data_IF_496382168593
#
_entry.id   IF_496382168593
#
_cell.length_a   1.000
_cell.length_b   1.000
_cell.length_c   1.000
_cell.angle_alpha   90.00
_cell.angle_beta   90.00
_cell.angle_gamma   90.00
#
_symmetry.space_group_name_H-M   'P 1'
#
loop_
_entity.id
_entity.type
_entity.pdbx_description
1 polymer ?
#
# COMPACT_ATOMS: atom_id res chain seq x y z
N UNK A 1 -9.22 -9.16 10.04
CA UNK A 1 -8.33 -8.37 10.53
C UNK A 1 -8.81 -7.35 11.14
N UNK A 2 -8.42 -6.47 11.95
CA UNK A 2 -9.41 -5.62 12.28
C UNK A 2 -8.33 -4.44 11.30
N UNK A 3 -9.13 -3.39 10.54
CA UNK A 3 -8.16 -2.62 10.27
C UNK A 3 -7.44 -1.58 10.75
N UNK A 4 -6.38 -1.05 10.63
CA UNK A 4 -5.10 -0.45 11.42
C UNK A 4 -4.66 0.20 10.68
N UNK A 5 -4.66 1.96 11.17
CA UNK A 5 -3.61 2.79 10.75
C UNK A 5 -2.02 2.70 10.95
N UNK A 6 -1.07 2.39 9.72
CA UNK A 6 0.06 2.38 10.28
C UNK A 6 1.01 3.42 9.52
N UNK A 7 2.11 3.99 9.87
CA UNK A 7 3.00 4.90 9.74
C UNK A 7 3.70 4.43 7.99
N UNK A 8 3.52 4.78 6.91
CA UNK A 8 4.08 4.65 5.63
C UNK A 8 5.19 5.14 5.20
N UNK A 9 5.32 6.52 5.36
CA UNK A 9 5.93 7.51 4.92
C UNK A 9 5.95 8.56 5.31
N UNK A 10 7.11 9.07 5.47
CA UNK A 10 7.66 10.56 6.23
C UNK A 10 8.21 11.60 4.95
N UNK A 11 8.12 12.73 5.35
CA UNK A 11 8.02 13.87 4.29
C UNK A 11 9.16 14.71 5.44
N UNK A 12 10.36 15.04 5.30
CA UNK A 12 11.18 16.29 5.42
C UNK A 12 10.75 17.48 4.25
N UNK A 13 9.90 18.64 4.91
CA UNK A 13 9.66 19.46 4.29
C UNK A 13 9.89 21.07 4.55
N UNK A 14 10.34 21.82 3.60
CA UNK A 14 10.79 23.02 3.61
C UNK A 14 9.67 24.27 2.73
N UNK A 15 8.62 24.71 3.39
CA UNK A 15 7.89 25.59 2.65
C UNK A 15 6.71 24.69 1.53
N UNK A 16 6.91 23.18 1.75
CA UNK A 16 5.78 22.41 0.86
C UNK A 16 5.58 20.83 1.69
N UNK A 17 4.00 21.49 1.66
CA UNK A 17 3.69 20.18 2.46
C UNK A 17 2.35 19.42 1.78
N UNK A 18 2.81 17.97 1.52
CA UNK A 18 2.02 17.45 0.79
C UNK A 18 0.35 17.14 1.01
N UNK A 19 -0.51 17.46 0.39
CA UNK A 19 -1.52 17.54 0.40
C UNK A 19 -2.27 16.33 0.22
N UNK A 20 -1.84 15.57 -0.98
CA UNK A 20 -2.72 14.55 -1.56
C UNK A 20 -1.58 13.08 -1.48
N UNK A 21 -2.13 11.73 -1.59
CA UNK A 21 -1.47 10.58 -2.16
C UNK A 21 -2.64 10.74 -3.03
N UNK A 22 -1.63 9.66 -4.17
CA UNK A 22 -2.11 8.90 -5.16
C UNK A 22 -1.40 7.94 -5.45
N UNK A 23 -1.86 6.38 -4.28
CA UNK A 23 -1.41 5.46 -4.58
C UNK A 23 -1.25 5.03 -6.45
N UNK A 24 -0.34 4.54 -6.87
CA UNK A 24 0.17 4.21 -8.19
C UNK A 24 0.42 2.21 -8.52
N UNK A 25 1.18 2.49 -9.60
CA UNK A 25 2.22 0.95 -9.34
C UNK A 25 3.80 1.36 -8.89
N UNK A 26 4.18 -0.10 -9.52
CA UNK A 26 5.70 0.29 -8.76
C UNK A 26 5.61 -0.57 -7.49
N UNK A 27 4.46 -1.24 -6.54
CA UNK A 27 4.75 -1.81 -5.07
C UNK A 27 5.05 -3.21 -5.19
N UNK A 28 6.02 -3.84 -4.36
CA UNK A 28 5.96 -4.99 -3.74
C UNK A 28 4.95 -5.84 -3.16
N UNK A 29 4.56 -6.99 -3.37
CA UNK A 29 3.02 -7.61 -2.43
C UNK A 29 4.01 -8.87 -2.02
N UNK A 30 4.26 -9.09 -1.39
CA UNK A 30 4.79 -10.27 -0.97
C UNK A 30 3.68 -11.42 -0.09
N UNK A 31 3.43 -12.29 -0.88
CA UNK A 31 2.89 -13.67 0.58
C UNK A 31 3.79 -14.86 0.38
N UNK A 32 3.16 -16.17 1.11
CA UNK A 32 3.68 -16.82 1.75
C UNK A 32 4.75 -17.33 0.92
N UNK A 33 4.19 -17.54 -0.34
CA UNK A 33 5.44 -18.48 -1.76
C UNK A 33 5.60 -17.57 -2.76
N UNK A 34 4.94 -16.19 -3.13
CA UNK A 34 5.10 -15.45 -3.87
C UNK A 34 5.63 -14.10 -4.14
N UNK A 35 5.88 -13.40 -4.52
CA UNK A 35 6.38 -12.13 -4.85
C UNK A 35 6.11 -11.77 -5.64
N UNK A 36 4.93 -10.57 -5.70
CA UNK A 36 4.27 -9.74 -7.22
C UNK A 36 5.38 -8.57 -7.23
N UNK A 37 5.88 -8.28 -8.25
CA UNK A 37 6.29 -6.94 -8.42
C UNK A 37 5.34 -5.98 -9.33
N UNK A 38 5.51 -4.93 -9.27
CA UNK A 38 4.96 -3.87 -10.14
C UNK A 38 3.34 -3.63 -9.62
N UNK A 39 3.22 -4.15 -8.84
CA UNK A 39 1.37 -4.38 -8.32
C UNK A 39 1.09 -2.74 -8.20
N UNK A 40 0.29 -2.72 -8.90
CA UNK A 40 -0.97 -1.18 -8.81
C UNK A 40 -1.95 -1.03 -7.50
N UNK A 41 -1.55 -0.17 -7.07
CA UNK A 41 -2.84 0.29 -5.76
C UNK A 41 -3.29 1.23 -6.08
N UNK A 42 -3.29 2.07 -7.38
CA UNK A 42 -4.29 2.91 -7.82
C UNK A 42 -6.02 2.58 -7.40
N UNK A 43 -6.07 1.48 -7.45
CA UNK A 43 -7.18 0.63 -7.45
C UNK A 43 -7.11 -0.83 -6.62
N UNK A 44 -8.21 -1.46 -6.54
CA UNK A 44 -8.01 -2.45 -5.38
C UNK A 44 -7.53 -3.58 -6.31
N UNK A 45 -6.60 -4.15 -5.60
CA UNK A 45 -5.66 -5.20 -6.23
C UNK A 45 -5.96 -6.33 -5.16
N UNK A 46 -5.79 -7.39 -6.53
CA UNK A 46 -6.06 -8.77 -6.21
C UNK A 46 -4.99 -10.14 -7.02
N UNK A 47 -4.98 -11.09 -6.41
CA UNK A 47 -3.87 -11.97 -7.25
C UNK A 47 -4.09 -13.18 -6.35
N UNK A 48 -3.42 -13.82 -6.99
CA UNK A 48 -3.60 -15.82 -6.32
C UNK A 48 -1.95 -16.21 -6.32
N UNK A 49 -1.97 -16.61 -5.16
CA UNK A 49 -0.46 -16.93 -4.95
C UNK A 49 -1.07 -19.06 -4.96
N UNK A 50 -0.48 -19.11 -6.36
CA UNK A 50 -0.63 -20.79 -7.09
C UNK A 50 -0.10 -21.36 -6.16
N UNK A 51 1.14 -21.49 -5.40
CA UNK A 51 2.06 -22.45 -4.70
C UNK A 51 1.59 -22.28 -3.33
N UNK A 52 1.15 -21.21 -3.11
CA UNK A 52 0.36 -21.47 -1.16
C UNK A 52 -1.18 -21.69 -1.48
N UNK A 53 -1.57 -21.91 -2.66
CA UNK A 53 -3.74 -22.14 -3.03
C UNK A 53 -4.34 -21.40 -2.11
N UNK A 54 -3.73 -19.67 -2.23
CA UNK A 54 -4.32 -18.68 -1.57
C UNK A 54 -4.98 -17.47 -2.79
N UNK A 55 -5.77 -16.82 -2.20
CA UNK A 55 -6.69 -15.41 -2.71
C UNK A 55 -6.09 -14.79 -2.13
N UNK A 56 -5.39 -13.52 -2.57
CA UNK A 56 -4.59 -12.20 -1.55
C UNK A 56 -5.70 -11.44 -2.40
N UNK A 57 -5.69 -10.00 -1.35
CA UNK A 57 -5.91 -8.87 -2.06
C UNK A 57 -6.02 -8.13 -1.19
N UNK A 58 -5.72 -6.56 -1.68
CA UNK A 58 -5.96 -5.24 -0.93
C UNK A 58 -6.67 -4.54 -1.54
N UNK A 59 -7.24 -3.83 -0.37
CA UNK A 59 -9.10 -3.42 -1.32
C UNK A 59 -9.15 -2.31 -0.16
N UNK A 60 -9.59 -1.28 -0.53
CA UNK A 60 -9.73 0.23 0.17
C UNK A 60 -8.72 0.76 0.58
N UNK A 61 -7.86 1.38 -0.03
CA UNK A 61 -6.62 1.93 0.07
C UNK A 61 -6.80 3.02 0.95
N UNK A 62 -6.53 3.42 2.15
CA UNK A 62 -7.07 4.62 2.76
C UNK A 62 -5.89 5.33 3.30
N UNK A 63 -5.94 6.74 3.03
CA UNK A 63 -4.51 7.27 3.63
C UNK A 63 -5.01 8.63 4.41
N UNK A 64 -3.95 9.28 5.35
CA UNK A 64 -3.77 10.13 5.53
C UNK A 64 -2.63 10.68 5.81
N UNK A 65 -2.35 12.30 5.82
CA UNK A 65 -1.33 12.71 6.60
C UNK A 65 -1.38 13.25 8.01
N UNK A 66 -0.11 12.86 8.82
CA UNK A 66 -0.77 13.45 10.16
C UNK A 66 0.86 13.93 10.21
N UNK A 67 0.71 15.40 10.81
CA UNK A 67 1.44 16.09 11.41
C UNK A 67 2.37 16.04 12.79
N UNK A 68 3.98 15.09 12.27
CA UNK A 68 4.31 14.71 13.90
C UNK A 68 5.30 15.89 14.65
N UNK A 69 4.78 16.55 15.56
CA UNK A 69 5.89 17.64 16.04
C UNK A 69 6.72 16.81 17.00
#
# INVERSE_FOLDING_TARGET
>A
ALESWIFFACFLYFSLEPVRWYPADGYIVKSKRATFKDADLSEDWAEYDQDANLSLGIYNVEWQFQVSR
#
